data_IF_595070375769
#
_entry.id   IF_595070375769
#
_cell.length_a   1.000
_cell.length_b   1.000
_cell.length_c   1.000
_cell.angle_alpha   90.00
_cell.angle_beta   90.00
_cell.angle_gamma   90.00
#
_symmetry.space_group_name_H-M   'P 1'
#
loop_
_entity.id
_entity.type
_entity.pdbx_description
1 polymer ?
#
# COMPACT_ATOMS: atom_id res chain seq x y z
N UNK A 1 -5.28 8.67 5.45
CA UNK A 1 -7.07 8.57 5.81
C UNK A 1 -7.39 9.51 5.20
N UNK A 2 -8.84 9.32 5.17
CA UNK A 2 -9.38 9.56 3.99
C UNK A 2 -11.50 9.80 5.16
N UNK A 3 -11.84 10.90 4.34
CA UNK A 3 -13.37 10.82 4.90
C UNK A 3 -14.35 10.49 3.81
N UNK A 4 -15.40 9.52 4.53
CA UNK A 4 -16.59 8.80 3.30
C UNK A 4 -17.66 8.97 4.49
N UNK A 5 -18.91 9.69 3.82
CA UNK A 5 -19.83 9.78 4.23
C UNK A 5 -19.63 10.69 6.03
N UNK A 6 -18.73 11.77 5.84
CA UNK A 6 -18.50 12.57 7.19
C UNK A 6 -17.60 11.62 7.95
N UNK A 7 -17.39 10.52 7.59
CA UNK A 7 -16.63 9.52 8.97
C UNK A 7 -14.62 9.63 8.44
N UNK A 8 -13.74 10.04 9.08
CA UNK A 8 -12.61 9.85 8.77
C UNK A 8 -11.65 8.13 9.45
N UNK A 9 -11.24 7.44 8.23
CA UNK A 9 -10.94 6.35 8.75
C UNK A 9 -10.29 6.13 7.68
N UNK A 10 -9.03 4.92 7.90
CA UNK A 10 -8.52 4.67 7.26
C UNK A 10 -8.21 4.18 5.34
N UNK A 11 -7.90 4.74 4.24
CA UNK A 11 -7.90 3.85 2.92
C UNK A 11 -7.89 2.54 2.66
N UNK A 12 -8.76 2.05 2.56
CA UNK A 12 -8.20 0.89 2.62
C UNK A 12 -9.07 -0.20 1.26
N UNK A 13 -9.24 0.53 0.24
CA UNK A 13 -9.77 0.20 -1.25
C UNK A 13 -9.07 1.76 -2.12
N UNK A 14 -8.64 0.87 -3.63
CA UNK A 14 -8.63 2.21 -4.20
C UNK A 14 -9.18 3.46 -4.47
N UNK A 15 -10.32 2.87 -4.12
CA UNK A 15 -11.24 4.22 -4.53
C UNK A 15 -11.15 5.31 -3.79
N UNK A 16 -10.63 5.20 -2.40
CA UNK A 16 -10.75 6.38 -1.48
C UNK A 16 -9.57 6.90 -1.62
N UNK A 17 -8.23 6.46 -2.21
CA UNK A 17 -7.34 7.58 -2.67
C UNK A 17 -7.49 8.40 -4.02
N UNK A 18 -8.73 8.23 -4.23
CA UNK A 18 -9.22 9.37 -5.62
C UNK A 18 -10.49 10.02 -4.98
N UNK A 19 -10.83 9.79 -4.31
CA UNK A 19 -11.84 11.17 -2.79
C UNK A 19 -11.68 12.21 -2.63
N UNK A 20 -10.40 12.35 -1.94
CA UNK A 20 -9.59 12.66 -1.73
C UNK A 20 -8.55 13.90 -2.16
N UNK A 21 -8.73 15.40 -2.34
CA UNK A 21 -7.21 15.81 -3.32
C UNK A 21 -7.00 16.81 -1.98
N UNK A 22 -5.26 16.87 -2.20
CA UNK A 22 -4.46 17.98 -1.62
C UNK A 22 -4.96 19.90 -1.63
N UNK A 23 -3.86 20.43 -0.90
CA UNK A 23 -3.94 21.95 -1.46
C UNK A 23 -3.99 22.34 -2.88
N UNK A 24 -3.07 21.41 -3.89
CA UNK A 24 -3.19 21.65 -4.95
C UNK A 24 -3.75 20.71 -5.79
N UNK A 25 -4.79 20.12 -5.61
CA UNK A 25 -6.17 19.76 -6.47
C UNK A 25 -6.06 18.13 -6.74
N UNK A 26 -4.89 17.89 -6.36
CA UNK A 26 -3.94 16.46 -6.84
C UNK A 26 -4.54 15.48 -5.67
N UNK A 27 -5.38 14.09 -6.11
CA UNK A 27 -5.86 13.21 -4.88
C UNK A 27 -4.08 12.12 -5.36
N UNK A 28 -4.23 11.31 -4.14
CA UNK A 28 -3.32 10.52 -3.87
C UNK A 28 -3.01 9.67 -5.07
N UNK A 29 -4.44 9.30 -5.37
CA UNK A 29 -4.54 8.31 -6.78
C UNK A 29 -3.87 8.95 -8.00
N UNK A 30 -3.78 10.12 -8.53
CA UNK A 30 -3.28 10.77 -9.47
C UNK A 30 -1.80 10.90 -9.07
N UNK A 31 -1.36 11.66 -8.34
CA UNK A 31 -0.13 11.04 -7.82
C UNK A 31 0.75 9.94 -7.85
N UNK A 32 -0.18 8.87 -7.72
CA UNK A 32 0.84 7.32 -7.29
C UNK A 32 0.76 6.95 -9.39
N UNK A 33 -0.37 7.56 -9.97
CA UNK A 33 -0.33 7.21 -11.55
C UNK A 33 0.78 8.11 -12.31
N UNK A 34 0.73 9.49 -11.66
CA UNK A 34 1.52 10.44 -12.27
C UNK A 34 3.41 9.75 -12.04
N UNK A 35 3.80 9.71 -10.91
CA UNK A 35 5.04 8.83 -10.30
C UNK A 35 5.12 7.59 -11.25
N UNK A 36 4.05 6.62 -11.19
CA UNK A 36 4.83 5.22 -11.72
C UNK A 36 5.04 6.09 -13.54
N UNK A 37 4.44 6.75 -14.61
CA UNK A 37 4.28 6.92 -15.84
C UNK A 37 5.48 8.02 -16.21
N UNK A 38 6.19 8.48 -14.83
CA UNK A 38 7.69 9.07 -14.93
C UNK A 38 8.66 7.80 -15.02
N UNK A 39 8.77 7.06 -14.46
CA UNK A 39 8.98 5.82 -14.59
C UNK A 39 8.85 5.06 -15.27
N UNK A 40 8.11 4.67 -16.23
CA UNK A 40 7.78 3.90 -17.59
C UNK A 40 7.42 5.04 -18.12
N UNK A 41 7.90 5.31 -19.24
CA UNK A 41 7.56 6.11 -20.91
C UNK A 41 6.43 5.69 -21.39
N UNK A 42 5.60 6.84 -21.67
CA UNK A 42 4.49 6.14 -22.72
C UNK A 42 4.94 6.91 -23.79
N UNK A 43 5.24 6.28 -24.82
CA UNK A 43 5.48 7.43 -25.84
C UNK A 43 4.38 8.32 -26.87
N UNK A 44 5.20 9.50 -26.90
CA UNK A 44 4.59 10.51 -27.38
C UNK A 44 3.48 9.87 -28.43
N UNK A 45 2.32 10.30 -28.51
CA UNK A 45 1.99 9.77 -30.16
C UNK A 45 0.66 8.40 -29.71
N UNK A 46 0.89 7.65 -29.32
CA UNK A 46 0.23 6.75 -28.83
C UNK A 46 -1.18 6.62 -29.26
N UNK A 47 -1.96 6.23 -30.14
CA UNK A 47 -3.37 5.98 -29.86
C UNK A 47 -3.84 6.38 -29.08
N UNK A 48 -5.22 7.04 -28.65
CA UNK A 48 -6.34 7.09 -27.44
C UNK A 48 -6.52 5.64 -26.74
N UNK A 49 -6.51 4.69 -27.21
CA UNK A 49 -7.17 3.34 -26.70
C UNK A 49 -5.71 2.99 -26.16
N UNK A 50 -4.61 3.14 -26.57
CA UNK A 50 -3.44 2.30 -25.64
C UNK A 50 -3.34 3.13 -24.68
N UNK A 51 -3.91 4.39 -24.04
CA UNK A 51 -3.64 5.16 -22.90
C UNK A 51 -5.10 4.53 -22.05
N UNK A 52 -6.08 4.34 -22.90
CA UNK A 52 -7.15 3.82 -22.16
C UNK A 52 -6.86 2.52 -21.37
N UNK A 53 -6.10 1.67 -22.10
CA UNK A 53 -5.48 0.26 -21.81
C UNK A 53 -4.54 0.50 -20.52
N UNK A 54 -4.09 0.93 -20.60
CA UNK A 54 -2.91 1.32 -19.70
C UNK A 54 -3.64 2.27 -18.39
N UNK A 55 -4.26 3.05 -17.95
CA UNK A 55 -5.45 3.59 -17.54
C UNK A 55 -6.09 2.06 -16.62
N UNK A 56 -7.03 1.38 -17.40
CA UNK A 56 -7.47 0.23 -17.05
C UNK A 56 -6.58 -1.09 -16.54
N UNK A 57 -5.56 -1.20 -16.64
CA UNK A 57 -4.39 -2.18 -16.53
C UNK A 57 -4.05 -1.54 -15.11
N UNK A 58 -3.60 -0.41 -15.00
CA UNK A 58 -3.11 0.32 -13.81
C UNK A 58 -4.26 -0.08 -12.33
N UNK A 59 -5.35 0.65 -12.71
CA UNK A 59 -6.30 0.27 -11.93
C UNK A 59 -7.00 -0.65 -11.66
N UNK A 60 -6.68 -1.89 -12.27
CA UNK A 60 -7.04 -3.08 -11.54
C UNK A 60 -5.48 -3.59 -10.76
N UNK A 61 -4.38 -3.47 -10.98
CA UNK A 61 -3.53 -3.97 -10.46
C UNK A 61 -3.54 -2.70 -8.87
N UNK A 62 -3.80 -1.25 -8.88
CA UNK A 62 -3.88 -0.78 -7.61
C UNK A 62 -5.08 -1.20 -7.19
N UNK A 63 -6.05 -1.66 -7.58
CA UNK A 63 -6.97 -2.40 -6.36
C UNK A 63 -6.71 -3.44 -5.81
N UNK A 64 -5.69 -4.38 -6.44
CA UNK A 64 -5.45 -5.90 -5.96
C UNK A 64 -4.23 -5.36 -4.67
N UNK A 65 -3.52 -4.70 -5.30
CA UNK A 65 -2.64 -3.94 -4.16
C UNK A 65 -2.98 -3.59 -3.29
N UNK A 66 -3.55 -2.04 -2.96
CA UNK A 66 -4.31 -1.73 -1.73
C UNK A 66 -5.68 -2.95 -1.18
N UNK A 67 -6.08 -3.62 -1.97
CA UNK A 67 -6.44 -4.68 -0.80
C UNK A 67 -5.58 -5.92 -0.27
N UNK A 68 -4.42 -5.92 -0.91
CA UNK A 68 -4.22 -6.66 -0.37
C UNK A 68 -3.01 -6.76 0.73
N UNK A 69 -2.81 -5.23 0.90
CA UNK A 69 -1.73 -4.59 1.81
C UNK A 69 -2.01 -4.65 3.31
N UNK A 70 -3.27 -4.92 4.01
CA UNK A 70 -2.85 -5.31 5.63
C UNK A 70 -2.75 -7.02 5.66
N UNK A 71 -2.66 -7.70 4.31
CA UNK A 71 -2.13 -8.85 4.92
C UNK A 71 -1.02 -8.76 4.67
N UNK A 72 -0.61 -8.12 3.39
CA UNK A 72 0.28 -7.77 3.37
C UNK A 72 1.54 -7.61 4.63
N UNK A 73 1.09 -6.30 5.15
CA UNK A 73 1.66 -5.63 6.11
C UNK A 73 1.38 -6.92 7.57
N UNK A 74 0.81 -7.63 7.85
CA UNK A 74 0.59 -8.43 8.69
C UNK A 74 1.51 -9.37 8.89
N UNK A 75 2.12 -10.24 7.61
CA UNK A 75 3.03 -10.96 7.46
C UNK A 75 4.32 -10.47 7.41
N UNK A 76 4.76 -9.42 7.02
CA UNK A 76 5.61 -8.75 7.21
C UNK A 76 6.33 -8.59 9.07
N UNK A 77 4.85 -8.37 9.52
CA UNK A 77 5.22 -7.82 11.00
C UNK A 77 5.51 -9.39 11.51
N UNK A 78 4.83 -10.52 10.99
CA UNK A 78 5.31 -11.50 11.66
C UNK A 78 6.69 -12.16 11.26
N UNK A 79 6.90 -11.77 9.70
CA UNK A 79 8.30 -12.06 9.78
C UNK A 79 9.76 -11.48 10.87
N UNK A 80 8.86 -9.79 10.81
CA UNK A 80 10.07 -9.15 11.99
C UNK A 80 9.80 -9.94 13.22
N UNK A 81 8.72 -9.96 13.60
CA UNK A 81 8.74 -10.45 15.50
C UNK A 81 9.60 -12.04 15.68
N UNK A 82 9.49 -13.14 14.50
CA UNK A 82 10.17 -13.81 14.42
C UNK A 82 11.72 -13.92 13.80
N UNK A 83 12.23 -13.20 13.88
CA UNK A 83 13.58 -12.70 13.17
C UNK A 83 14.54 -12.35 14.37
N UNK A 84 13.25 -11.02 14.59
CA UNK A 84 14.34 -9.88 15.88
C UNK A 84 14.10 -10.66 17.13
N UNK A 85 12.82 -10.97 17.56
CA UNK A 85 12.47 -11.29 18.95
C UNK A 85 12.66 -12.87 19.68
N UNK A 86 12.08 -13.65 18.53
CA UNK A 86 12.64 -15.22 18.77
C UNK A 86 13.58 -15.26 17.89
N UNK A 87 14.48 -14.83 17.37
CA UNK A 87 15.29 -15.17 16.51
C UNK A 87 15.67 -16.15 15.15
N UNK A 88 14.51 -16.44 14.95
CA UNK A 88 14.05 -17.42 14.27
C UNK A 88 13.49 -17.05 12.69
N UNK A 89 14.04 -17.46 11.39
CA UNK A 89 13.72 -17.17 9.88
C UNK A 89 12.18 -17.61 9.81
N UNK A 90 11.73 -16.63 9.13
CA UNK A 90 10.26 -16.57 8.75
C UNK A 90 9.84 -15.77 7.88
N UNK A 91 9.20 -16.44 7.07
CA UNK A 91 8.50 -15.95 5.87
C UNK A 91 7.32 -16.73 5.19
N UNK A 92 6.77 -16.31 4.05
CA UNK A 92 5.59 -16.86 3.89
C UNK A 92 5.56 -18.33 3.20
N UNK A 93 6.66 -18.79 2.98
CA UNK A 93 6.74 -20.11 2.34
C UNK A 93 6.88 -21.05 4.10
N UNK A 94 7.39 -20.41 4.77
CA UNK A 94 7.62 -21.07 5.87
C UNK A 94 6.29 -20.75 7.36
N UNK A 95 5.25 -20.54 6.49
CA UNK A 95 4.21 -20.37 7.09
C UNK A 95 3.75 -19.02 7.76
N UNK A 96 4.57 -18.34 7.48
CA UNK A 96 3.90 -16.43 8.02
C UNK A 96 2.52 -16.29 7.93
N UNK A 97 2.20 -16.98 6.77
CA UNK A 97 0.40 -16.30 6.50
C UNK A 97 -0.70 -16.97 7.40
N UNK A 98 0.09 -18.20 8.09
CA UNK A 98 -1.02 -18.79 9.47
C UNK A 98 -0.81 -18.04 10.88
N UNK A 99 0.15 -17.57 11.03
CA UNK A 99 0.38 -16.80 12.03
C UNK A 99 -0.29 -15.73 12.36
N UNK A 100 -0.61 -15.56 13.81
CA UNK A 100 -1.19 -14.34 14.16
C UNK A 100 -0.83 -13.32 15.36
N UNK A 101 0.11 -12.56 15.59
CA UNK A 101 0.87 -12.21 16.60
C UNK A 101 -0.63 -11.61 17.53
N UNK A 102 -0.02 -11.62 18.67
CA UNK A 102 -0.93 -10.82 19.76
C UNK A 102 -0.64 -9.50 19.58
N UNK A 103 -1.46 -8.52 20.19
CA UNK A 103 -1.24 -6.98 20.52
C UNK A 103 0.40 -6.30 20.91
N UNK A 104 0.45 -7.08 22.48
CA UNK A 104 1.77 -7.35 23.12
C UNK A 104 3.18 -8.00 21.77
N UNK A 105 3.02 -8.40 21.17
CA UNK A 105 3.97 -9.40 20.12
C UNK A 105 3.71 -8.41 18.92
N UNK A 106 3.16 -7.69 18.99
CA UNK A 106 2.89 -6.41 17.66
C UNK A 106 3.75 -5.09 18.08
N UNK A 107 3.33 -4.98 19.51
CA UNK A 107 4.08 -3.34 19.93
C UNK A 107 5.89 -3.79 20.13
N UNK A 108 6.11 -5.00 19.88
CA UNK A 108 7.63 -5.21 20.17
C UNK A 108 8.07 -5.09 18.45
N UNK A 109 7.79 -5.25 17.64
CA UNK A 109 7.64 -4.89 16.28
C UNK A 109 8.26 -3.96 16.04
N UNK A 110 9.84 -3.58 16.04
CA UNK A 110 10.06 -2.24 15.13
C UNK A 110 9.85 -1.99 13.44
N UNK A 111 8.68 -1.52 13.58
CA UNK A 111 8.08 -0.82 12.06
C UNK A 111 9.20 -0.48 11.39
N UNK A 112 10.07 -0.06 11.69
CA UNK A 112 11.12 0.94 11.18
C UNK A 112 12.15 0.14 9.57
N UNK A 113 11.82 -0.96 10.20
CA UNK A 113 12.12 -2.35 9.21
C UNK A 113 11.44 -2.58 7.87
N UNK A 114 10.26 -2.11 8.31
CA UNK A 114 9.66 -1.95 7.20
C UNK A 114 9.66 -0.55 6.62
N UNK A 115 10.35 -0.49 5.44
CA UNK A 115 10.10 1.01 4.82
C UNK A 115 9.00 1.70 4.13
N UNK A 116 8.17 1.04 3.49
CA UNK A 116 6.83 1.55 3.05
C UNK A 116 5.58 1.59 4.01
N UNK A 117 6.06 1.29 5.41
CA UNK A 117 5.20 1.51 6.71
C UNK A 117 5.93 2.64 7.52
N UNK A 118 7.04 2.98 6.96
CA UNK A 118 7.51 4.21 8.12
C UNK A 118 6.37 5.68 7.73
N UNK A 119 6.25 5.97 9.08
CA UNK A 119 4.62 6.82 8.88
C UNK A 119 4.94 7.81 7.91
N UNK A 120 3.64 8.25 7.34
CA UNK A 120 3.64 9.81 7.02
C UNK A 120 4.32 10.89 7.81
N UNK A 121 5.42 11.45 7.09
CA UNK A 121 5.27 12.68 7.60
C UNK A 121 4.44 13.42 8.14
N UNK A 122 4.63 13.24 9.50
CA UNK A 122 3.43 14.37 10.43
C UNK A 122 2.43 14.31 10.04
N UNK A 123 1.23 13.66 10.27
CA UNK A 123 -0.17 14.85 10.12
C UNK A 123 -0.70 15.50 10.99
#
# INVERSE_FOLDING_TARGET
MVTIGGVFQPALKWEHYKLQSDDQGVTTAARVWNEFWERYRLPEGEEQALQARAHSVFDKTATKVVRDMMSNARIQCVCLYYKKIKLQDMNKKLGAFEIYLREDEYLQVDISGLPWLRKCPDA
#
